data_IF_186304137590
#
_entry.id   IF_186304137590
#
_cell.length_a   1.000
_cell.length_b   1.000
_cell.length_c   1.000
_cell.angle_alpha   90.00
_cell.angle_beta   90.00
_cell.angle_gamma   90.00
#
_symmetry.space_group_name_H-M   'P 1'
#
loop_
_entity.id
_entity.type
_entity.pdbx_description
1 polymer ?
#
# COMPACT_ATOMS: atom_id res chain seq x y z
N UNK A 1 -2.57 41.75 53.62
CA UNK A 1 -2.24 40.19 53.63
C UNK A 1 -0.70 40.11 52.44
N UNK A 2 0.23 39.86 52.99
CA UNK A 2 0.89 39.39 52.04
C UNK A 2 1.22 38.48 51.35
N UNK A 3 1.29 38.63 49.52
CA UNK A 3 0.72 37.41 48.73
C UNK A 3 2.56 37.42 49.21
N UNK A 4 2.85 36.31 49.67
CA UNK A 4 3.62 35.35 49.75
C UNK A 4 4.42 34.65 48.88
N UNK A 5 5.66 34.56 48.43
CA UNK A 5 6.29 33.99 47.17
C UNK A 5 6.00 32.58 46.77
N UNK A 6 5.61 32.19 48.27
CA UNK A 6 5.06 30.51 47.89
C UNK A 6 3.41 30.44 47.53
N UNK A 7 2.79 31.54 47.99
CA UNK A 7 1.44 31.45 47.60
C UNK A 7 1.63 31.71 45.87
N UNK A 8 2.31 32.45 45.01
CA UNK A 8 2.75 32.54 43.62
C UNK A 8 2.87 31.51 42.73
N UNK A 9 3.94 30.73 43.65
CA UNK A 9 4.44 29.30 43.06
C UNK A 9 3.42 27.98 43.48
N UNK A 10 2.34 28.15 44.22
CA UNK A 10 1.41 26.98 44.34
C UNK A 10 0.64 27.32 43.38
N UNK A 11 0.33 28.59 43.34
CA UNK A 11 -1.32 29.16 42.12
C UNK A 11 -0.19 28.85 40.63
N UNK A 12 0.87 28.75 40.19
CA UNK A 12 1.42 28.78 39.31
C UNK A 12 1.41 27.30 38.46
N UNK A 13 1.32 26.44 40.08
CA UNK A 13 2.25 24.94 40.22
C UNK A 13 0.84 24.39 39.72
N UNK A 14 -0.24 24.83 40.28
CA UNK A 14 -1.90 24.52 40.10
C UNK A 14 -2.08 24.78 38.41
N UNK A 15 -2.15 25.91 38.34
CA UNK A 15 -2.08 26.27 36.74
C UNK A 15 -1.45 25.18 35.71
N UNK A 16 0.06 25.02 35.68
CA UNK A 16 0.78 24.49 35.52
C UNK A 16 -0.01 22.91 34.97
N UNK A 17 -0.50 22.40 36.24
CA UNK A 17 -0.78 20.78 36.13
C UNK A 17 -2.28 21.06 35.57
N UNK A 18 -3.36 21.93 35.86
CA UNK A 18 -4.32 21.97 34.66
C UNK A 18 -3.84 22.14 33.19
N UNK A 19 -3.26 22.61 32.60
CA UNK A 19 -2.55 23.03 31.57
C UNK A 19 -2.05 21.41 31.26
N UNK A 20 -1.35 20.92 31.78
CA UNK A 20 -0.38 19.54 31.38
C UNK A 20 -2.04 18.49 31.69
N UNK A 21 -2.67 18.48 32.36
CA UNK A 21 -4.06 17.54 32.15
C UNK A 21 -5.19 17.59 31.00
N UNK A 22 -5.10 19.33 30.83
CA UNK A 22 -6.29 19.48 29.60
C UNK A 22 -5.10 19.28 28.12
N UNK A 23 -4.34 19.12 28.23
CA UNK A 23 -3.16 19.28 26.78
C UNK A 23 -3.18 17.69 26.65
N UNK A 24 -2.73 16.76 28.07
CA UNK A 24 -2.99 15.37 27.99
C UNK A 24 -4.17 15.08 27.32
N UNK A 25 -5.03 14.94 27.87
CA UNK A 25 -6.60 14.73 27.50
C UNK A 25 -7.20 15.10 26.67
N UNK A 26 -6.68 16.10 25.84
CA UNK A 26 -7.52 16.42 24.25
C UNK A 26 -6.22 15.94 23.07
N UNK A 27 -5.50 15.61 23.46
CA UNK A 27 -3.92 14.92 22.47
C UNK A 27 -4.45 13.45 22.27
N UNK A 28 -5.11 12.61 23.25
CA UNK A 28 -5.76 11.07 23.74
C UNK A 28 -7.14 10.89 22.92
N UNK A 29 -7.85 12.06 23.32
CA UNK A 29 -9.00 12.61 22.63
C UNK A 29 -8.76 12.54 20.78
N UNK A 30 -7.62 13.45 20.27
CA UNK A 30 -7.33 13.76 19.35
C UNK A 30 -7.12 12.27 18.56
N UNK A 31 -6.33 11.67 19.14
CA UNK A 31 -5.76 10.21 18.71
C UNK A 31 -6.58 10.08 18.48
N UNK A 32 -8.11 9.52 18.82
CA UNK A 32 -8.58 8.24 18.98
C UNK A 32 -9.38 9.03 17.66
N UNK A 33 -9.73 10.53 17.28
CA UNK A 33 -10.33 10.13 15.94
C UNK A 33 -9.85 10.18 14.86
N UNK A 34 -8.17 10.50 15.05
CA UNK A 34 -7.39 10.36 13.92
C UNK A 34 -7.79 8.82 13.46
N UNK A 35 -7.30 7.74 14.67
CA UNK A 35 -7.41 6.46 14.23
C UNK A 35 -8.53 5.94 13.22
N UNK A 36 -10.02 6.53 13.38
CA UNK A 36 -11.32 6.01 12.90
C UNK A 36 -10.80 6.52 11.46
N UNK A 37 -10.18 7.96 10.76
CA UNK A 37 -10.28 8.01 9.99
C UNK A 37 -9.25 7.54 8.98
N UNK A 38 -8.52 6.98 9.61
CA UNK A 38 -7.15 6.49 9.05
C UNK A 38 -7.61 5.35 8.57
N UNK A 39 -8.38 4.49 9.72
CA UNK A 39 -9.07 3.39 9.03
C UNK A 39 -9.71 3.18 7.75
N UNK A 40 -10.44 4.16 7.28
CA UNK A 40 -11.55 3.67 6.43
C UNK A 40 -10.71 4.17 4.87
N UNK A 41 -9.96 4.67 5.01
CA UNK A 41 -8.72 5.77 4.37
C UNK A 41 -7.91 4.11 3.54
N UNK A 42 -7.57 3.66 4.56
CA UNK A 42 -6.67 2.57 4.52
C UNK A 42 -7.39 0.97 3.43
N UNK A 43 -8.65 1.20 4.27
CA UNK A 43 -9.49 -0.25 3.36
C UNK A 43 -9.97 0.27 1.83
N UNK A 44 -10.28 2.00 1.62
CA UNK A 44 -10.48 2.21 0.32
C UNK A 44 -9.05 1.91 -0.58
N UNK A 45 -8.03 2.43 -0.02
CA UNK A 45 -6.94 2.10 -0.67
C UNK A 45 -6.46 0.80 -1.16
N UNK A 46 -6.57 0.36 -0.05
CA UNK A 46 -6.53 -1.05 -0.55
C UNK A 46 -7.11 -2.23 -1.38
N UNK A 47 -8.66 -1.67 -1.30
CA UNK A 47 -9.39 -2.04 -2.53
C UNK A 47 -9.21 -1.87 -3.79
N UNK A 48 -8.74 -0.19 -4.09
CA UNK A 48 -8.20 0.51 -5.35
C UNK A 48 -7.02 -0.32 -5.94
N UNK A 49 -5.94 -0.97 -4.46
CA UNK A 49 -4.78 -1.36 -5.23
C UNK A 49 -5.09 -2.90 -5.14
N UNK A 50 -5.79 -3.71 -5.03
CA UNK A 50 -6.13 -4.60 -5.24
C UNK A 50 -6.96 -5.35 -6.82
N UNK A 51 -7.25 -4.11 -6.94
CA UNK A 51 -8.43 -3.31 -8.60
C UNK A 51 -7.58 -3.35 -9.45
N UNK A 52 -6.63 -2.39 -8.92
CA UNK A 52 -5.34 -1.86 -10.06
C UNK A 52 -4.54 -3.27 -10.69
N UNK A 53 -3.99 -3.57 -9.77
CA UNK A 53 -3.44 -5.32 -9.67
C UNK A 53 -3.60 -6.38 -10.42
N UNK A 54 -5.35 -6.30 -10.04
CA UNK A 54 -5.77 -7.50 -10.85
C UNK A 54 -5.70 -6.51 -12.72
N UNK A 55 -6.08 -5.92 -12.90
CA UNK A 55 -6.23 -4.70 -14.03
C UNK A 55 -4.69 -5.15 -14.96
N UNK A 56 -3.66 -4.67 -13.99
CA UNK A 56 -2.25 -4.74 -14.70
C UNK A 56 -1.73 -6.45 -14.80
N UNK A 57 -2.57 -7.55 -14.34
CA UNK A 57 -1.70 -8.93 -13.79
C UNK A 57 -2.60 -9.28 -15.49
N UNK A 58 -4.22 -9.08 -15.55
CA UNK A 58 -4.49 -9.30 -16.78
C UNK A 58 -4.53 -8.58 -18.22
N UNK A 59 -3.71 -7.72 -17.88
CA UNK A 59 -3.03 -6.93 -19.29
C UNK A 59 -1.76 -7.65 -19.51
N UNK A 60 -0.71 -7.98 -18.48
CA UNK A 60 0.75 -8.79 -18.85
C UNK A 60 -0.29 -10.04 -19.08
N UNK A 61 -1.04 -10.67 -18.49
CA UNK A 61 -0.97 -11.89 -19.34
C UNK A 61 -1.41 -11.97 -20.65
N UNK A 62 -2.10 -10.93 -21.41
CA UNK A 62 -2.83 -10.67 -22.68
C UNK A 62 -0.83 -10.12 -23.60
N UNK A 63 -0.44 -9.46 -22.94
CA UNK A 63 0.97 -9.24 -23.15
C UNK A 63 1.86 -10.44 -23.76
N UNK A 64 1.74 -11.21 -23.06
CA UNK A 64 2.49 -12.60 -23.13
C UNK A 64 2.31 -13.58 -23.80
N UNK A 65 0.50 -13.59 -24.31
CA UNK A 65 0.26 -13.95 -25.02
C UNK A 65 0.68 -13.49 -26.46
N UNK A 66 0.42 -12.01 -26.71
CA UNK A 66 0.85 -11.27 -28.03
C UNK A 66 2.36 -11.83 -27.98
N UNK A 67 3.50 -11.93 -27.33
CA UNK A 67 4.83 -12.16 -27.22
C UNK A 67 4.71 -13.40 -27.37
N UNK A 68 3.99 -14.22 -27.22
CA UNK A 68 4.26 -15.95 -27.64
C UNK A 68 3.77 -15.90 -29.45
N UNK A 69 2.78 -15.44 -29.51
CA UNK A 69 2.20 -15.22 -31.02
C UNK A 69 3.66 -14.52 -32.04
N UNK A 70 4.05 -13.11 -31.54
CA UNK A 70 5.60 -12.70 -32.23
C UNK A 70 6.56 -14.01 -32.45
N UNK A 71 6.90 -14.59 -31.48
CA UNK A 71 7.65 -15.36 -31.71
C UNK A 71 7.51 -16.89 -32.01
N UNK A 72 6.26 -17.08 -32.24
CA UNK A 72 5.67 -18.32 -33.43
C UNK A 72 5.82 -17.47 -34.99
N UNK A 73 5.39 -16.41 -34.98
CA UNK A 73 5.58 -15.59 -36.11
C UNK A 73 6.92 -15.72 -36.62
N UNK A 74 8.18 -15.60 -36.08
CA UNK A 74 9.47 -15.21 -36.15
C UNK A 74 10.22 -16.94 -36.66
N UNK A 75 9.47 -17.68 -35.52
CA UNK A 75 9.70 -19.16 -35.78
C UNK A 75 9.65 -19.82 -37.23
N UNK A 76 8.66 -19.44 -37.68
CA UNK A 76 7.62 -19.65 -38.98
C UNK A 76 8.88 -19.00 -40.28
N UNK A 77 9.10 -17.48 -40.24
CA UNK A 77 10.03 -16.82 -40.83
C UNK A 77 11.26 -17.82 -40.69
N UNK A 78 11.63 -19.02 -40.24
CA UNK A 78 12.70 -20.05 -40.54
C UNK A 78 14.12 -19.21 -39.11
N UNK A 79 13.69 -18.08 -38.58
CA UNK A 79 14.33 -17.61 -37.53
C UNK A 79 14.74 -18.45 -36.07
N UNK A 80 15.08 -19.86 -36.61
CA UNK A 80 15.54 -20.97 -35.29
C UNK A 80 16.37 -20.68 -34.27
N UNK A 81 16.69 -21.05 -33.51
CA UNK A 81 17.57 -21.48 -32.16
C UNK A 81 17.01 -20.54 -30.78
N UNK A 82 17.50 -19.31 -30.71
CA UNK A 82 17.02 -18.45 -29.61
C UNK A 82 15.43 -18.23 -29.39
N UNK A 83 15.21 -18.33 -30.52
CA UNK A 83 13.76 -18.00 -30.47
C UNK A 83 12.88 -19.07 -30.36
N UNK A 84 13.40 -20.11 -30.94
CA UNK A 84 12.25 -21.81 -30.59
C UNK A 84 12.72 -21.66 -29.24
N UNK A 85 13.32 -21.61 -28.50
CA UNK A 85 13.97 -21.64 -26.89
C UNK A 85 13.49 -20.88 -26.23
N UNK A 86 13.20 -19.67 -26.72
CA UNK A 86 12.21 -18.32 -25.85
C UNK A 86 10.79 -18.81 -25.92
N UNK A 87 10.21 -18.98 -27.19
CA UNK A 87 9.04 -19.54 -27.74
C UNK A 87 8.30 -20.98 -26.71
N UNK A 88 9.26 -21.87 -26.38
CA UNK A 88 9.03 -22.99 -25.56
C UNK A 88 9.25 -22.81 -23.89
N UNK A 89 10.20 -22.13 -23.70
CA UNK A 89 9.96 -21.44 -22.33
C UNK A 89 8.81 -20.53 -21.98
N UNK A 90 8.52 -19.76 -22.82
CA UNK A 90 7.39 -18.79 -22.57
C UNK A 90 6.27 -19.96 -22.58
N UNK A 91 5.71 -20.54 -23.67
CA UNK A 91 4.65 -21.46 -23.39
C UNK A 91 4.57 -22.24 -22.52
N UNK A 92 5.47 -22.84 -21.85
CA UNK A 92 5.58 -23.96 -20.98
C UNK A 92 5.36 -22.90 -19.47
N UNK A 93 5.66 -21.61 -19.47
CA UNK A 93 5.34 -20.94 -18.16
C UNK A 93 4.19 -20.22 -18.31
N UNK A 94 3.40 -20.21 -19.33
CA UNK A 94 2.04 -19.73 -19.03
C UNK A 94 0.94 -20.78 -19.19
N UNK A 95 1.72 -22.18 -19.67
CA UNK A 95 0.77 -23.42 -19.72
C UNK A 95 0.88 -23.38 -18.10
N UNK A 96 1.84 -23.72 -17.38
CA UNK A 96 2.10 -23.65 -15.86
C UNK A 96 1.12 -22.72 -14.85
N UNK A 97 1.02 -21.39 -15.44
CA UNK A 97 -0.15 -20.55 -14.60
C UNK A 97 -1.16 -20.92 -14.58
N UNK A 98 -1.41 -20.88 -15.84
CA UNK A 98 -2.93 -21.42 -16.57
C UNK A 98 -3.51 -23.05 -15.82
N UNK A 99 -2.43 -23.80 -15.40
CA UNK A 99 -2.92 -24.88 -14.61
C UNK A 99 -2.79 -24.51 -13.24
N UNK A 100 -2.26 -23.66 -12.77
CA UNK A 100 -2.29 -23.33 -11.14
C UNK A 100 -3.35 -21.87 -11.12
N UNK A 101 -4.01 -21.79 -11.64
CA UNK A 101 -5.37 -20.84 -11.63
C UNK A 101 -6.65 -21.46 -11.32
#
# INVERSE_FOLDING_TARGET
MYIDGDTIIRAAAILGALIALGTAAYAVIKWFQKQEKQTVDIEELRKKEEQDLKELRDEQCLISYAMLACLDGLKQLNCNGAVTEAHNKLEKHLNQKAHRQ
#
